data_IF_527094905006
#
_entry.id   IF_527094905006
#
_cell.length_a   1.000
_cell.length_b   1.000
_cell.length_c   1.000
_cell.angle_alpha   90.00
_cell.angle_beta   90.00
_cell.angle_gamma   90.00
#
_symmetry.space_group_name_H-M   'P 1'
#
loop_
_entity.id
_entity.type
_entity.pdbx_description
1 polymer ?
#
# COMPACT_ATOMS: atom_id res chain seq x y z
N UNK A 1 -3.07 0.90 13.81
CA UNK A 1 -3.45 0.21 14.74
C UNK A 1 -1.74 -0.97 14.44
N UNK A 2 -1.43 -1.32 15.65
CA UNK A 2 -0.07 -2.62 15.48
C UNK A 2 -0.44 -3.56 14.35
N UNK A 3 -1.83 -4.10 14.20
CA UNK A 3 -1.54 -5.02 13.50
C UNK A 3 -1.63 -4.24 11.35
N UNK A 4 -1.96 -3.29 11.37
CA UNK A 4 -1.13 -2.71 9.75
C UNK A 4 -0.19 -2.69 9.83
N UNK A 5 0.48 -2.01 11.07
CA UNK A 5 2.28 -2.26 10.84
C UNK A 5 3.08 -3.40 11.24
N UNK A 6 2.19 -4.36 11.43
CA UNK A 6 3.43 -5.74 11.43
C UNK A 6 3.11 -6.34 9.80
N UNK A 7 1.16 -6.40 9.31
CA UNK A 7 0.96 -6.57 8.07
C UNK A 7 1.82 -6.15 7.03
N UNK A 8 2.35 -5.04 6.67
CA UNK A 8 3.12 -3.82 6.24
C UNK A 8 4.31 -4.12 6.11
N UNK A 9 5.21 -4.88 7.45
CA UNK A 9 6.56 -4.99 7.65
C UNK A 9 6.75 -6.67 7.03
N UNK A 10 5.80 -7.68 7.38
CA UNK A 10 5.53 -8.63 6.71
C UNK A 10 5.90 -8.81 4.97
N UNK A 11 5.04 -8.16 4.43
CA UNK A 11 4.59 -7.87 3.20
C UNK A 11 6.16 -7.20 2.69
N UNK A 12 6.85 -6.92 2.93
CA UNK A 12 7.85 -6.30 2.82
C UNK A 12 7.75 -4.66 2.32
N UNK A 13 7.08 -4.00 2.89
CA UNK A 13 6.13 -2.58 2.43
C UNK A 13 6.72 -2.08 3.51
N UNK A 14 7.70 -1.04 3.48
CA UNK A 14 8.48 -0.08 4.43
C UNK A 14 8.40 1.23 4.10
N UNK A 15 7.64 1.72 2.90
CA UNK A 15 7.37 3.20 2.66
C UNK A 15 6.46 3.11 1.56
N UNK A 16 5.87 4.21 1.86
CA UNK A 16 4.66 4.69 0.89
C UNK A 16 4.62 4.21 -0.74
N UNK A 17 6.05 4.38 -1.39
CA UNK A 17 6.34 3.98 -2.45
C UNK A 17 6.20 2.24 -2.55
N UNK A 18 6.22 1.64 -1.63
CA UNK A 18 6.30 0.09 -1.37
C UNK A 18 4.81 -0.30 -1.69
N UNK A 19 4.11 0.13 -1.16
CA UNK A 19 2.48 0.60 -0.83
C UNK A 19 1.49 0.64 -2.42
N UNK A 20 2.00 1.68 -3.23
CA UNK A 20 1.84 2.39 -3.85
C UNK A 20 2.32 1.88 -5.42
N UNK A 21 3.26 1.09 -5.70
CA UNK A 21 3.83 0.06 -6.70
C UNK A 21 3.01 -1.28 -6.71
N UNK A 22 2.21 -1.52 -5.25
CA UNK A 22 1.52 -2.80 -5.70
C UNK A 22 0.26 -2.44 -5.89
N UNK A 23 -0.77 -3.42 -6.80
CA UNK A 23 -1.76 -3.15 -7.48
C UNK A 23 -3.10 -3.73 -6.04
N UNK A 24 -4.07 -3.19 -6.15
CA UNK A 24 -5.31 -3.15 -5.01
C UNK A 24 -5.54 -5.35 -5.04
N UNK A 25 -5.38 -5.62 -6.20
CA UNK A 25 -5.46 -7.46 -5.62
C UNK A 25 -4.38 -8.12 -5.14
N UNK A 26 -2.91 -7.40 -5.46
CA UNK A 26 -2.00 -7.40 -4.77
C UNK A 26 -1.97 -7.76 -3.28
N UNK A 27 -2.64 -6.20 -3.18
CA UNK A 27 -2.34 -5.61 -1.35
C UNK A 27 -3.89 -6.95 -0.63
N UNK A 28 -5.04 -7.06 -1.50
CA UNK A 28 -5.93 -7.91 -0.92
C UNK A 28 -4.91 -9.71 -0.88
N UNK A 29 -3.97 -9.52 -1.35
CA UNK A 29 -3.61 -10.92 -1.21
C UNK A 29 -2.23 -10.99 0.48
N UNK A 30 -2.07 -9.83 0.50
CA UNK A 30 -1.61 -9.58 2.23
C UNK A 30 -2.38 -10.71 3.13
N UNK A 31 -1.45 -11.38 3.90
CA UNK A 31 -2.14 -11.73 5.22
C UNK A 31 -2.23 -10.61 5.53
N UNK A 32 -3.94 -10.73 6.44
CA UNK A 32 -4.56 -9.68 7.59
C UNK A 32 -4.90 -8.38 6.79
N UNK A 33 -4.86 -8.63 5.34
CA UNK A 33 -5.06 -7.15 4.61
C UNK A 33 -6.82 -7.65 4.24
N UNK A 34 -8.18 -6.72 5.23
CA UNK A 34 -8.70 -6.93 5.19
C UNK A 34 -9.35 -6.00 4.07
N UNK A 35 -10.63 -5.57 3.34
CA UNK A 35 -11.43 -4.52 2.72
C UNK A 35 -11.76 -3.46 4.01
N UNK A 36 -11.88 -2.96 4.82
CA UNK A 36 -11.62 -2.54 5.91
C UNK A 36 -10.11 -1.37 5.60
N UNK A 37 -9.18 -2.38 5.82
CA UNK A 37 -8.10 -1.55 5.51
C UNK A 37 -7.81 -1.37 4.60
N UNK A 38 -7.98 -1.81 3.54
CA UNK A 38 -7.80 -1.73 1.78
C UNK A 38 -8.45 -0.18 1.74
N UNK A 39 -9.67 0.13 1.95
CA UNK A 39 -10.18 1.30 2.18
C UNK A 39 -10.04 2.14 2.93
N UNK A 40 -9.03 2.40 3.95
CA UNK A 40 -8.72 3.10 4.85
C UNK A 40 -7.02 3.69 4.62
N UNK A 41 -6.69 2.39 3.85
CA UNK A 41 -5.42 3.05 2.95
C UNK A 41 -5.49 3.93 1.84
N UNK A 42 -6.75 3.45 1.14
CA UNK A 42 -7.41 4.18 -0.19
C UNK A 42 -7.54 5.43 0.40
N UNK A 43 -8.22 5.73 1.25
CA UNK A 43 -8.52 7.45 1.56
C UNK A 43 -7.44 8.02 1.87
N UNK A 44 -6.09 7.45 2.99
CA UNK A 44 -4.97 8.23 2.38
C UNK A 44 -4.14 8.49 1.63
N UNK A 45 -4.17 7.78 0.82
CA UNK A 45 -3.67 7.43 -0.69
C UNK A 45 -3.63 8.62 -1.35
N UNK A 46 -5.52 8.72 -1.29
CA UNK A 46 -6.14 9.59 -2.27
C UNK A 46 -5.94 11.35 -1.31
N UNK A 47 -5.79 11.07 -0.20
CA UNK A 47 -5.44 12.73 0.20
C UNK A 47 -4.26 13.30 -0.05
N UNK A 48 -3.19 12.45 -0.43
CA UNK A 48 -1.60 12.47 -0.95
C UNK A 48 -2.04 12.75 -2.41
N UNK A 49 -2.98 12.55 -2.89
CA UNK A 49 -3.33 12.33 -4.48
C UNK A 49 -2.56 10.90 -5.20
N UNK A 50 -1.90 9.99 -4.33
CA UNK A 50 -1.71 8.75 -4.65
C UNK A 50 -2.74 7.63 -4.91
N UNK A 51 -1.97 6.41 -5.91
CA UNK A 51 -2.98 5.64 -5.98
C UNK A 51 -2.58 4.13 -5.95
N UNK A 52 -3.05 2.89 -6.04
CA UNK A 52 -1.86 2.02 -6.17
C UNK A 52 -2.26 1.31 -7.68
N UNK A 53 -0.75 0.48 -8.03
CA UNK A 53 -0.68 0.48 -9.16
C UNK A 53 0.15 1.54 -9.94
N UNK A 54 0.90 2.59 -8.95
CA UNK A 54 1.53 3.42 -9.51
C UNK A 54 2.56 2.82 -10.15
N UNK A 55 3.47 3.60 -11.13
CA UNK A 55 4.68 2.90 -11.67
C UNK A 55 5.70 3.99 -10.39
N UNK A 56 6.03 3.65 -9.23
CA UNK A 56 7.11 4.70 -8.42
C UNK A 56 8.80 4.21 -9.20
N UNK A 57 8.70 3.40 -9.61
CA UNK A 57 10.31 3.22 -10.30
C UNK A 57 9.82 4.39 -11.39
N UNK A 58 9.21 4.43 -12.17
CA UNK A 58 9.28 5.93 -13.21
C UNK A 58 9.36 7.16 -12.79
N UNK A 59 8.49 7.29 -11.80
CA UNK A 59 8.26 8.76 -10.71
C UNK A 59 9.28 9.02 -9.81
N UNK A 60 10.31 7.92 -8.88
CA UNK A 60 11.45 8.54 -8.44
C UNK A 60 12.51 8.27 -9.54
N UNK A 61 12.38 8.12 -10.23
CA UNK A 61 14.11 8.09 -11.57
C UNK A 61 15.45 7.18 -10.66
N UNK A 62 14.86 5.97 -10.96
CA UNK A 62 16.32 4.94 -10.57
C UNK A 62 16.57 3.86 -12.13
#
# INVERSE_FOLDING_TARGET
TVRAHNCLRNAEIRTIGDLVDKTEPEVLKIKNFGKITLTELKKVLEEMGLTFGMDVKSILGN
#
